data_IF_254900670236
#
_entry.id   IF_254900670236
#
_cell.length_a   1.000
_cell.length_b   1.000
_cell.length_c   1.000
_cell.angle_alpha   90.00
_cell.angle_beta   90.00
_cell.angle_gamma   90.00
#
_symmetry.space_group_name_H-M   'P 1'
#
loop_
_entity.id
_entity.type
_entity.pdbx_description
1 polymer ?
#
# COMPACT_ATOMS: atom_id res chain seq x y z
N UNK A 1 19.91 13.13 33.40
CA UNK A 1 19.22 13.17 32.11
C UNK A 1 18.22 12.90 32.09
N UNK A 2 17.15 14.35 31.80
CA UNK A 2 15.93 13.91 31.72
C UNK A 2 15.60 13.65 30.61
N UNK A 3 15.51 12.44 30.04
CA UNK A 3 14.46 11.74 28.88
C UNK A 3 13.66 12.93 28.04
N UNK A 4 13.07 13.35 27.13
CA UNK A 4 12.43 13.79 26.91
C UNK A 4 10.99 13.32 26.63
N UNK A 5 10.24 13.39 27.32
CA UNK A 5 9.01 13.24 27.37
C UNK A 5 8.48 12.01 26.42
N UNK A 6 8.91 12.98 25.11
CA UNK A 6 9.07 12.78 23.65
C UNK A 6 8.90 11.33 23.79
N UNK A 7 10.92 11.09 23.59
CA UNK A 7 11.48 10.49 23.26
C UNK A 7 11.41 9.02 23.91
N UNK A 8 10.38 8.90 25.24
CA UNK A 8 9.95 8.22 25.79
C UNK A 8 8.96 7.73 25.56
N UNK A 9 7.89 7.97 25.18
CA UNK A 9 7.03 8.13 23.98
C UNK A 9 6.63 6.86 22.57
N UNK A 10 7.59 8.00 21.90
CA UNK A 10 8.12 6.97 21.09
C UNK A 10 7.99 5.70 20.75
N UNK A 11 9.44 5.80 21.79
CA UNK A 11 10.00 4.38 22.50
C UNK A 11 9.43 3.32 22.77
N UNK A 12 8.37 3.78 23.63
CA UNK A 12 7.10 3.22 24.37
C UNK A 12 6.17 2.79 22.97
N UNK A 13 5.71 3.31 22.37
CA UNK A 13 5.14 3.14 20.81
C UNK A 13 5.73 2.11 20.31
N UNK A 14 7.18 2.09 20.22
CA UNK A 14 8.04 1.34 19.12
C UNK A 14 7.83 -0.05 19.70
N UNK A 15 8.38 -0.46 20.95
CA UNK A 15 8.27 -1.48 21.54
C UNK A 15 6.64 -2.09 21.59
N UNK A 16 6.00 -1.45 21.80
CA UNK A 16 4.29 -2.11 21.46
C UNK A 16 4.09 -2.53 20.15
N UNK A 17 4.70 -2.10 19.22
CA UNK A 17 4.24 -2.37 17.88
C UNK A 17 5.34 -3.47 17.58
N UNK A 18 6.88 -3.53 17.97
CA UNK A 18 7.21 -4.93 17.64
C UNK A 18 6.58 -6.20 18.47
N UNK A 19 5.95 -5.94 19.62
CA UNK A 19 5.25 -7.02 20.55
C UNK A 19 3.92 -7.53 19.76
N UNK A 20 3.41 -6.32 19.25
CA UNK A 20 2.18 -7.11 18.27
C UNK A 20 2.61 -7.72 17.34
N UNK A 21 3.89 -7.18 16.47
CA UNK A 21 4.14 -7.86 14.98
C UNK A 21 5.13 -9.98 15.71
N UNK A 22 5.10 -9.36 16.74
CA UNK A 22 5.39 -10.71 17.13
C UNK A 22 4.40 -11.53 17.60
N UNK A 23 3.19 -11.48 18.31
CA UNK A 23 2.49 -11.50 18.53
C UNK A 23 1.67 -12.40 17.23
N UNK A 24 1.89 -11.33 15.92
CA UNK A 24 1.31 -11.72 14.93
C UNK A 24 1.67 -13.00 14.26
N UNK A 25 2.78 -13.40 14.98
CA UNK A 25 3.96 -14.57 13.93
C UNK A 25 3.16 -15.96 14.33
N UNK A 26 3.03 -16.61 13.27
CA UNK A 26 2.49 -17.96 12.99
C UNK A 26 3.41 -18.79 12.57
N UNK A 27 3.15 -20.53 12.97
CA UNK A 27 4.41 -21.47 11.82
C UNK A 27 3.93 -20.92 10.36
N UNK A 28 3.41 -20.41 9.58
CA UNK A 28 2.88 -20.54 8.41
C UNK A 28 3.23 -18.40 7.77
N UNK A 29 4.00 -17.78 8.77
CA UNK A 29 4.48 -16.58 9.00
C UNK A 29 3.53 -15.09 9.47
N UNK A 30 3.44 -14.42 9.13
CA UNK A 30 2.62 -12.94 9.52
C UNK A 30 1.43 -13.47 9.47
N UNK A 31 0.38 -13.33 10.39
CA UNK A 31 -1.10 -13.22 9.98
C UNK A 31 -1.47 -12.18 10.13
N UNK A 32 -2.76 -11.43 9.26
CA UNK A 32 -3.31 -9.83 9.61
C UNK A 32 -3.40 -9.14 10.91
N UNK A 33 -3.84 -10.45 11.63
CA UNK A 33 -4.68 -10.22 13.42
C UNK A 33 -4.39 -11.38 13.84
N UNK A 34 -3.84 -11.50 14.93
CA UNK A 34 -4.02 -13.04 15.99
C UNK A 34 -5.55 -12.81 16.56
N UNK A 35 -6.45 -11.92 16.40
CA UNK A 35 -8.07 -11.93 16.50
C UNK A 35 -8.14 -13.01 15.47
N UNK A 36 -9.47 -14.10 15.87
CA UNK A 36 -9.72 -14.59 14.86
C UNK A 36 -11.32 -14.82 14.66
N UNK A 37 -11.18 -13.00 13.87
CA UNK A 37 -12.44 -12.69 13.79
C UNK A 37 -12.37 -12.74 12.09
N UNK A 38 -13.61 -13.38 11.44
CA UNK A 38 -13.79 -13.25 9.98
C UNK A 38 -12.48 -13.90 9.27
N UNK A 39 -11.81 -13.45 8.17
CA UNK A 39 -10.47 -13.87 7.76
C UNK A 39 -9.03 -13.45 8.62
N UNK A 40 -9.18 -12.51 9.13
CA UNK A 40 -7.61 -12.00 9.26
C UNK A 40 -6.81 -12.80 10.39
N UNK A 41 -6.97 -13.61 10.98
CA UNK A 41 -6.15 -15.00 11.48
C UNK A 41 -5.86 -16.11 10.25
N UNK A 42 -5.20 -14.91 9.60
CA UNK A 42 -4.95 -15.98 7.54
C UNK A 42 -3.24 -14.56 7.54
N UNK A 43 -2.13 -15.46 6.89
CA UNK A 43 -1.48 -15.44 5.83
C UNK A 43 -1.80 -14.22 4.65
N UNK A 44 -2.03 -12.83 4.92
CA UNK A 44 -2.49 -12.08 3.70
C UNK A 44 -0.96 -11.26 3.13
N UNK A 45 -1.36 -11.45 1.64
CA UNK A 45 0.23 -10.90 0.67
C UNK A 45 0.71 -9.69 1.25
N UNK A 46 -0.57 -9.05 1.51
CA UNK A 46 -0.20 -7.50 1.68
C UNK A 46 0.28 -7.46 3.02
N UNK A 47 -0.47 -7.53 3.93
CA UNK A 47 -0.33 -6.85 5.41
C UNK A 47 1.06 -8.09 5.76
N UNK A 48 1.38 -9.00 5.20
CA UNK A 48 2.51 -10.06 5.49
C UNK A 48 3.77 -9.77 4.88
N UNK A 49 3.52 -8.56 3.69
CA UNK A 49 5.21 -8.29 2.89
C UNK A 49 4.89 -7.12 4.06
N UNK A 50 4.13 -6.09 4.07
CA UNK A 50 4.60 -4.59 4.83
C UNK A 50 5.07 -5.23 5.90
N UNK A 51 4.17 -6.04 6.95
CA UNK A 51 4.67 -6.26 8.35
C UNK A 51 6.46 -7.05 8.36
N UNK A 52 6.28 -8.02 6.77
CA UNK A 52 7.51 -8.47 6.90
C UNK A 52 8.89 -7.18 6.63
N UNK A 53 8.77 -6.26 5.77
CA UNK A 53 9.02 -4.68 5.42
C UNK A 53 9.89 -4.22 6.70
N UNK A 54 8.80 -4.04 7.90
CA UNK A 54 8.93 -3.75 8.84
C UNK A 54 9.83 -4.47 10.23
N UNK A 55 10.07 -5.83 9.77
CA UNK A 55 10.67 -7.02 9.89
C UNK A 55 11.99 -6.56 9.90
N UNK A 56 12.41 -6.44 8.51
CA UNK A 56 13.60 -5.95 7.89
C UNK A 56 14.32 -5.01 8.76
N UNK A 57 12.92 -3.55 8.67
CA UNK A 57 13.72 -2.57 8.85
C UNK A 57 13.92 -2.15 10.85
N UNK A 58 13.32 -3.09 11.61
CA UNK A 58 13.83 -3.33 13.19
C UNK A 58 14.88 -3.92 13.25
N UNK A 59 15.72 -5.25 12.33
CA UNK A 59 16.58 -6.17 12.43
C UNK A 59 16.31 -7.51 13.67
N UNK A 60 15.33 -7.36 13.63
CA UNK A 60 14.35 -8.21 15.08
C UNK A 60 15.02 -9.86 14.04
N UNK A 61 15.69 -10.77 14.49
CA UNK A 61 15.44 -12.40 13.86
C UNK A 61 14.50 -12.91 13.76
N UNK A 62 13.37 -12.56 14.78
CA UNK A 62 12.38 -13.46 14.43
C UNK A 62 11.41 -13.36 13.81
N UNK A 63 11.08 -11.64 13.85
CA UNK A 63 10.23 -10.87 12.88
C UNK A 63 10.70 -11.59 11.47
N UNK A 64 12.04 -11.50 10.96
CA UNK A 64 12.54 -11.65 9.86
C UNK A 64 12.20 -13.09 9.58
N UNK A 65 12.60 -14.14 9.97
CA UNK A 65 12.27 -15.33 9.86
C UNK A 65 11.05 -15.78 9.93
N UNK A 66 9.75 -14.88 10.55
CA UNK A 66 8.47 -14.99 10.12
C UNK A 66 8.01 -14.36 8.51
N UNK A 67 9.10 -13.16 8.11
CA UNK A 67 9.02 -12.57 6.82
C UNK A 67 9.58 -13.74 5.46
N UNK A 68 10.22 -14.37 6.04
CA UNK A 68 10.98 -15.31 4.94
C UNK A 68 9.86 -16.94 5.18
N UNK A 69 9.12 -17.14 6.50
CA UNK A 69 8.50 -17.92 6.30
C UNK A 69 6.69 -17.55 5.49
N UNK A 70 6.44 -16.05 5.89
CA UNK A 70 4.92 -15.41 5.28
C UNK A 70 5.82 -15.80 3.20
N UNK A 71 6.69 -15.33 2.91
CA UNK A 71 6.91 -15.82 1.78
C UNK A 71 7.00 -17.19 0.79
N UNK A 72 7.26 -17.42 1.99
CA UNK A 72 7.07 -18.75 1.38
C UNK A 72 6.65 -19.68 1.50
N UNK A 73 5.12 -19.94 2.22
CA UNK A 73 3.54 -19.88 2.04
C UNK A 73 3.16 -19.44 1.37
N UNK A 74 3.12 -17.77 1.24
CA UNK A 74 2.76 -17.28 -0.32
C UNK A 74 3.22 -18.50 -1.52
N UNK A 75 4.33 -18.61 -1.63
CA UNK A 75 4.88 -19.32 -3.07
C UNK A 75 4.43 -20.79 -3.20
N UNK A 76 4.13 -21.47 -2.25
CA UNK A 76 3.97 -22.85 -1.79
C UNK A 76 2.17 -22.94 -2.13
N UNK A 77 1.91 -21.79 -2.24
CA UNK A 77 0.65 -21.78 -2.72
C UNK A 77 0.17 -20.86 -4.16
N UNK A 78 1.45 -20.70 -4.72
CA UNK A 78 0.99 -19.81 -6.04
C UNK A 78 -0.31 -20.83 -7.16
N UNK A 79 -1.21 -20.28 -7.29
CA UNK A 79 -1.42 -20.88 -8.65
C UNK A 79 -1.07 -20.97 -9.89
N UNK A 80 -1.69 -21.99 -10.44
CA UNK A 80 -1.53 -23.13 -12.09
C UNK A 80 -0.93 -21.55 -12.59
N UNK A 81 -1.58 -20.33 -13.09
CA UNK A 81 -1.34 -19.33 -14.06
C UNK A 81 -0.21 -18.29 -13.48
N UNK A 82 0.39 -18.48 -12.08
CA UNK A 82 1.03 -17.46 -11.53
C UNK A 82 0.54 -16.87 -10.23
N UNK A 83 -0.81 -16.86 -10.11
CA UNK A 83 -1.40 -15.78 -9.08
C UNK A 83 -0.74 -16.18 -7.61
N UNK A 84 -0.37 -14.96 -7.21
CA UNK A 84 -0.44 -15.54 -5.61
C UNK A 84 -1.38 -14.82 -4.74
N UNK A 85 -1.95 -16.14 -3.79
CA UNK A 85 -2.77 -15.78 -3.04
C UNK A 85 -3.21 -14.55 -2.08
N UNK A 86 -4.30 -14.30 -2.19
CA UNK A 86 -5.01 -12.93 -1.62
C UNK A 86 -4.55 -13.28 0.08
N UNK A 87 -4.92 -14.29 0.81
CA UNK A 87 -4.55 -14.65 2.12
C UNK A 87 -4.68 -16.32 2.20
N UNK A 88 -3.36 -17.04 3.18
CA UNK A 88 -4.01 -18.28 3.21
C UNK A 88 -4.18 -18.72 4.81
N UNK A 89 -5.40 -19.84 4.84
CA UNK A 89 -4.81 -20.14 6.52
C UNK A 89 -3.65 -20.53 7.22
N UNK A 90 -3.32 -20.04 8.29
CA UNK A 90 -2.24 -21.07 8.88
C UNK A 90 -1.99 -22.67 9.16
N UNK A 91 -2.68 -23.21 8.38
CA UNK A 91 -2.87 -24.42 8.09
C UNK A 91 -3.03 -24.97 6.97
N UNK A 92 -2.39 -23.77 5.65
CA UNK A 92 -2.84 -23.96 4.18
C UNK A 92 -3.85 -24.51 3.65
N UNK A 93 -5.40 -25.13 4.40
CA UNK A 93 -6.25 -25.52 4.32
C UNK A 93 -7.08 -24.73 3.32
N UNK A 94 -6.84 -23.23 3.31
CA UNK A 94 -8.24 -22.73 2.92
C UNK A 94 -6.64 -21.70 2.25
N UNK A 95 -7.65 -21.64 0.52
CA UNK A 95 -6.31 -20.67 -0.04
C UNK A 95 -7.58 -19.66 -1.10
N UNK A 96 -7.35 -18.70 -0.79
CA UNK A 96 -7.92 -16.61 -1.47
C UNK A 96 -7.27 -16.34 -2.31
N UNK A 97 -7.80 -16.65 -3.79
CA UNK A 97 -7.22 -15.77 -4.95
C UNK A 97 -8.16 -14.01 -4.75
N UNK A 98 -8.89 -13.94 -3.86
CA UNK A 98 -10.03 -12.72 -4.15
C UNK A 98 -10.94 -13.72 -4.30
N UNK A 99 -12.05 -12.78 -4.41
CA UNK A 99 -13.54 -13.64 -4.31
C UNK A 99 -14.46 -12.71 -5.44
N UNK A 100 -14.57 -10.87 -5.41
CA UNK A 100 -15.47 -10.61 -6.30
C UNK A 100 -14.43 -10.60 -7.37
N UNK A 101 -13.29 -10.15 -7.17
CA UNK A 101 -12.26 -10.34 -8.61
C UNK A 101 -11.07 -10.75 -7.80
N UNK A 102 -9.91 -10.99 -8.85
CA UNK A 102 -8.55 -11.68 -8.55
C UNK A 102 -8.16 -10.52 -8.33
N UNK A 103 -6.98 -10.21 -6.90
CA UNK A 103 -6.28 -9.42 -6.38
C UNK A 103 -4.72 -8.82 -7.20
N UNK A 104 -4.78 -8.18 -7.45
CA UNK A 104 -3.67 -7.47 -8.74
C UNK A 104 -2.64 -7.10 -7.35
N UNK A 105 -2.94 -6.06 -6.45
CA UNK A 105 -1.76 -5.71 -5.56
C UNK A 105 -1.45 -7.17 -4.52
N UNK A 106 -1.58 -7.85 -4.47
CA UNK A 106 -1.31 -9.13 -4.13
C UNK A 106 0.16 -9.82 -4.35
N UNK A 107 -0.14 -10.19 -6.02
CA UNK A 107 1.07 -10.78 -6.54
C UNK A 107 2.25 -9.83 -6.45
N UNK A 108 2.41 -8.40 -6.61
CA UNK A 108 2.92 -7.48 -7.11
C UNK A 108 3.70 -6.98 -5.66
N UNK A 109 2.54 -6.99 -4.18
CA UNK A 109 3.62 -7.09 -3.22
C UNK A 109 4.29 -8.53 -2.67
N UNK A 110 3.97 -9.49 -3.50
CA UNK A 110 4.65 -10.75 -3.10
C UNK A 110 6.41 -10.50 -3.73
N UNK A 111 6.38 -9.69 -4.70
CA UNK A 111 7.60 -9.64 -5.24
C UNK A 111 8.17 -9.07 -4.99
N UNK A 112 7.76 -7.48 -4.28
CA UNK A 112 8.44 -6.70 -3.49
C UNK A 112 8.92 -7.05 -2.38
N UNK A 113 8.21 -7.61 -1.66
CA UNK A 113 8.83 -8.83 -0.59
C UNK A 113 10.14 -9.61 -0.77
N UNK A 114 9.80 -10.40 -1.64
CA UNK A 114 11.08 -11.92 -1.94
C UNK A 114 11.92 -10.59 -2.33
N UNK A 115 12.09 -9.63 -2.91
CA UNK A 115 13.55 -8.69 -3.37
C UNK A 115 14.00 -8.30 -2.05
N UNK A 116 12.96 -7.80 -1.32
CA UNK A 116 13.28 -6.73 -0.20
C UNK A 116 14.19 -7.57 0.99
N UNK A 117 13.35 -8.95 0.88
CA UNK A 117 14.24 -9.69 1.75
C UNK A 117 15.42 -10.70 1.63
N UNK A 118 15.50 -10.83 -0.10
CA UNK A 118 17.17 -10.78 -0.76
C UNK A 118 17.96 -10.09 -0.62
N UNK A 119 17.82 -9.06 -0.98
CA UNK A 119 18.69 -7.88 -0.89
C UNK A 119 19.26 -7.81 0.64
N UNK A 120 18.24 -7.84 1.95
CA UNK A 120 18.18 -7.47 3.23
C UNK A 120 19.82 -8.79 3.54
N UNK A 121 18.73 -9.90 3.39
CA UNK A 121 19.47 -10.81 3.73
C UNK A 121 20.83 -12.12 3.37
N UNK A 122 20.84 -11.58 2.19
CA UNK A 122 21.97 -12.25 1.08
C UNK A 122 21.55 -13.43 0.82
N UNK A 123 20.49 -14.56 1.22
CA UNK A 123 19.79 -15.85 1.00
C UNK A 123 20.44 -16.57 -0.58
N UNK A 124 20.93 -16.86 -0.88
CA UNK A 124 20.97 -17.29 -2.46
C UNK A 124 20.24 -18.30 -2.10
N UNK A 125 19.98 -19.40 -1.44
CA UNK A 125 18.78 -20.28 -1.30
C UNK A 125 17.35 -20.17 -1.57
N UNK A 126 16.91 -19.28 -0.84
CA UNK A 126 15.71 -18.19 -0.65
C UNK A 126 15.69 -17.60 -2.28
N UNK A 127 16.64 -16.90 -2.58
CA UNK A 127 16.73 -16.35 -4.20
C UNK A 127 16.53 -17.32 -5.27
N UNK A 128 16.83 -18.96 -5.12
CA UNK A 128 16.93 -19.63 -6.08
C UNK A 128 15.52 -20.54 -5.77
N UNK A 129 15.22 -20.47 -4.65
CA UNK A 129 13.56 -21.17 -4.20
C UNK A 129 12.61 -20.05 -4.95
N UNK A 130 12.22 -19.09 -4.76
CA UNK A 130 11.37 -18.06 -5.24
C UNK A 130 11.49 -17.63 -6.61
N UNK A 131 13.35 -17.56 -7.53
CA UNK A 131 13.07 -17.56 -8.61
C UNK A 131 11.56 -17.62 -9.36
N UNK A 132 11.42 -18.60 -9.75
CA UNK A 132 9.81 -19.27 -10.57
C UNK A 132 8.98 -19.05 -10.07
N UNK A 133 8.71 -18.83 -8.96
CA UNK A 133 7.58 -18.04 -8.84
C UNK A 133 7.24 -16.41 -9.21
N UNK A 134 8.73 -15.84 -8.89
CA UNK A 134 8.44 -14.61 -9.19
C UNK A 134 8.34 -14.06 -11.03
N UNK A 135 9.12 -15.29 -11.42
CA UNK A 135 9.22 -15.04 -13.07
C UNK A 135 7.56 -15.45 -13.58
N UNK A 136 7.02 -16.25 -13.22
CA UNK A 136 5.46 -16.44 -13.19
C UNK A 136 4.29 -15.51 -13.13
N UNK A 137 4.74 -14.75 -11.48
CA UNK A 137 4.01 -13.60 -10.96
C UNK A 137 4.24 -12.63 -12.05
N UNK A 138 5.31 -12.05 -12.68
CA UNK A 138 5.87 -11.63 -13.90
C UNK A 138 5.27 -11.51 -15.42
N UNK A 139 5.59 -12.44 -15.72
CA UNK A 139 4.48 -13.05 -16.81
C UNK A 139 3.28 -13.34 -16.72
N UNK A 140 2.27 -13.48 -15.44
CA UNK A 140 0.74 -12.96 -15.32
C UNK A 140 0.29 -11.56 -15.24
N UNK A 141 1.11 -10.53 -14.59
CA UNK A 141 1.36 -9.24 -14.26
C UNK A 141 1.57 -8.22 -15.83
N UNK A 142 2.00 -9.17 -17.10
CA UNK A 142 2.56 -9.11 -18.73
C UNK A 142 0.95 -9.24 -19.08
N UNK A 143 0.05 -10.55 -18.67
CA UNK A 143 -0.75 -10.91 -19.52
C UNK A 143 -1.83 -10.02 -19.19
N UNK A 144 -1.69 -9.44 -17.70
CA UNK A 144 -3.01 -8.27 -17.58
C UNK A 144 -2.68 -7.00 -17.80
N UNK A 145 -1.92 -6.54 -18.66
CA UNK A 145 -1.37 -5.63 -19.36
C UNK A 145 -2.90 -5.38 -20.73
N UNK A 146 -3.27 -6.58 -21.24
CA UNK A 146 -4.11 -6.88 -22.30
C UNK A 146 -3.98 -6.63 -23.86
N UNK A 147 -3.04 -5.06 -23.63
CA UNK A 147 -2.74 -4.51 -25.59
C UNK A 147 -1.31 -4.33 -25.14
N UNK A 148 -0.49 -4.89 -23.86
CA UNK A 148 1.23 -5.53 -24.15
C UNK A 148 1.57 -3.76 -24.10
N UNK A 149 1.16 -2.38 -23.49
CA UNK A 149 1.64 -1.22 -23.72
C UNK A 149 1.82 -1.09 -22.07
N UNK A 150 2.35 -2.12 -21.25
CA UNK A 150 3.16 -1.64 -20.15
C UNK A 150 2.22 -1.47 -18.68
N UNK A 151 0.99 -0.77 -18.69
CA UNK A 151 -0.01 -0.46 -17.67
C UNK A 151 -0.48 -2.03 -17.42
N UNK A 152 -0.53 -2.61 -16.33
CA UNK A 152 -1.48 -3.69 -16.03
C UNK A 152 -3.28 -2.83 -15.93
N UNK A 153 -4.35 -3.58 -16.28
CA UNK A 153 -5.60 -3.30 -15.42
C UNK A 153 -6.21 -3.94 -14.27
N UNK A 154 -6.58 -3.27 -13.70
CA UNK A 154 -7.23 -3.52 -11.99
C UNK A 154 -8.80 -3.53 -12.79
N UNK A 155 -9.07 -4.69 -12.21
CA UNK A 155 -10.96 -5.10 -12.63
C UNK A 155 -11.06 -4.57 -10.98
N UNK A 156 -12.59 -3.93 -11.07
CA UNK A 156 -13.34 -3.57 -9.82
C UNK A 156 -12.99 -4.10 -8.48
N UNK A 157 -12.62 -4.01 -7.73
CA UNK A 157 -12.56 -4.97 -6.61
C UNK A 157 -10.89 -5.82 -6.46
N UNK A 158 -10.45 -5.04 -7.43
CA UNK A 158 -9.24 -6.17 -7.84
C UNK A 158 -7.84 -5.59 -7.26
N UNK A 159 -8.09 -4.81 -6.02
CA UNK A 159 -6.61 -4.44 -5.26
C UNK A 159 -7.11 -4.65 -3.83
N UNK A 160 -6.17 -3.41 -3.41
CA UNK A 160 -6.49 -3.65 -1.65
C UNK A 160 -7.28 -3.11 -1.38
N UNK A 161 -8.18 -1.92 -2.44
CA UNK A 161 -9.74 -1.91 -1.88
C UNK A 161 -10.64 -2.37 -2.02
N UNK A 162 -10.84 -3.84 -1.59
CA UNK A 162 -11.34 -4.67 -2.23
C UNK A 162 -13.37 -4.90 -1.82
N UNK A 163 -13.97 -4.28 -2.16
CA UNK A 163 -15.72 -3.46 -2.27
C UNK A 163 -15.63 -2.24 -1.96
N UNK A 164 -14.67 -1.56 -2.49
CA UNK A 164 -14.35 -0.44 -3.35
C UNK A 164 -14.37 -0.25 -5.24
N UNK A 165 -15.17 1.17 -5.29
CA UNK A 165 -15.54 1.14 -6.52
C UNK A 165 -14.24 1.50 -7.67
N UNK A 166 -12.95 1.46 -6.83
CA UNK A 166 -11.62 1.70 -7.91
C UNK A 166 -11.30 0.70 -9.17
N UNK A 167 -11.09 1.37 -10.32
CA UNK A 167 -10.62 0.04 -11.23
C UNK A 167 -9.94 0.56 -12.58
N UNK A 168 -9.42 0.32 -13.38
CA UNK A 168 -8.91 0.58 -15.04
C UNK A 168 -6.90 0.67 -14.80
N UNK A 169 -6.75 1.58 -15.23
CA UNK A 169 -5.34 1.54 -14.70
C UNK A 169 -4.59 1.79 -13.62
N UNK A 170 -4.90 1.70 -12.24
CA UNK A 170 -4.79 2.14 -11.21
C UNK A 170 -3.60 2.52 -10.42
N UNK A 171 -3.16 3.96 -10.22
CA UNK A 171 -1.79 4.23 -9.79
C UNK A 171 -1.26 3.37 -8.58
N UNK A 172 -1.62 3.11 -6.99
CA UNK A 172 -1.05 2.35 -7.28
C UNK A 172 -0.51 0.94 -7.40
N UNK A 173 -1.20 0.93 -8.25
CA UNK A 173 -0.68 -0.63 -8.72
C UNK A 173 -0.03 -0.63 -9.46
N UNK A 174 0.00 0.53 -10.25
CA UNK A 174 1.20 0.64 -11.28
C UNK A 174 2.60 0.97 -10.43
N UNK A 175 2.44 1.51 -9.43
CA UNK A 175 3.75 1.81 -9.07
C UNK A 175 4.16 0.44 -7.92
N UNK A 176 3.18 -0.21 -7.51
CA UNK A 176 3.68 -1.94 -6.98
C UNK A 176 4.38 -2.34 -8.38
N UNK A 177 3.66 -2.49 -9.63
CA UNK A 177 4.54 -3.43 -10.97
C UNK A 177 5.37 -2.64 -11.04
N UNK A 178 5.34 -1.16 -11.14
CA UNK A 178 7.00 -0.96 -11.06
C UNK A 178 7.97 -1.37 -10.07
N UNK A 179 7.94 -1.29 -9.17
CA UNK A 179 8.32 -1.20 -8.18
C UNK A 179 9.27 -3.18 -7.92
N UNK A 180 8.00 -3.81 -7.93
CA UNK A 180 8.34 -5.17 -8.87
C UNK A 180 8.96 -5.29 -9.74
N UNK A 181 8.87 -4.65 -11.20
CA UNK A 181 9.94 -5.15 -11.66
C UNK A 181 11.70 -4.51 -11.81
N UNK A 182 11.68 -3.12 -10.85
CA UNK A 182 13.01 -3.34 -10.73
C UNK A 182 13.85 -3.76 -9.80
N UNK A 183 13.04 -3.98 -8.61
CA UNK A 183 13.82 -4.80 -7.60
C UNK A 183 13.97 -6.16 -8.13
N UNK A 184 13.42 -6.59 -8.65
CA UNK A 184 13.00 -8.23 -9.59
C UNK A 184 14.70 -8.17 -10.35
N UNK A 185 14.17 -7.15 -11.26
CA UNK A 185 15.29 -7.04 -12.67
C UNK A 185 17.21 -6.86 -11.94
N UNK A 186 16.77 -6.04 -10.82
CA UNK A 186 17.94 -6.04 -9.63
C UNK A 186 18.92 -7.55 -9.41
N UNK A 187 17.52 -8.21 -8.20
CA UNK A 187 17.80 -9.44 -7.67
C UNK A 187 18.12 -10.79 -8.85
N UNK A 188 17.29 -10.88 -9.82
CA UNK A 188 17.86 -12.01 -10.59
C UNK A 188 18.44 -11.72 -11.92
N UNK A 189 18.41 -10.41 -11.94
CA UNK A 189 19.90 -9.79 -12.84
C UNK A 189 19.22 -9.88 -14.66
N UNK A 190 17.96 -9.20 -14.23
CA UNK A 190 17.56 -9.39 -15.31
C UNK A 190 17.36 -7.90 -16.56
N UNK A 191 17.55 -7.88 -17.48
CA UNK A 191 17.66 -6.41 -17.83
C UNK A 191 16.23 -5.75 -18.63
N UNK A 192 15.89 -7.01 -19.08
CA UNK A 192 14.22 -6.46 -19.49
C UNK A 192 13.59 -6.19 -18.48
N UNK A 193 13.50 -6.42 -17.47
CA UNK A 193 12.46 -5.79 -16.16
C UNK A 193 13.10 -4.78 -15.40
N UNK A 194 14.13 -4.28 -15.69
CA UNK A 194 15.08 -2.80 -15.43
C UNK A 194 14.56 -2.07 -16.77
N UNK A 195 14.30 -2.12 -17.44
CA UNK A 195 14.33 -1.51 -19.18
C UNK A 195 12.85 -1.09 -19.12
N UNK A 196 11.62 -1.95 -18.47
CA UNK A 196 10.30 -2.30 -18.33
C UNK A 196 9.94 -1.14 -17.39
N UNK A 197 10.60 -1.51 -16.64
CA UNK A 197 10.79 -0.11 -15.11
C UNK A 197 10.64 1.16 -15.38
N UNK A 198 11.90 1.27 -16.15
CA UNK A 198 12.36 2.61 -16.71
C UNK A 198 11.04 3.31 -17.52
N UNK A 199 10.62 2.12 -18.50
CA UNK A 199 9.39 2.87 -18.88
C UNK A 199 8.67 3.15 -18.58
N UNK A 200 8.16 2.46 -17.40
CA UNK A 200 6.80 2.51 -16.99
C UNK A 200 7.12 4.01 -15.62
N UNK A 201 8.31 4.20 -15.10
CA UNK A 201 8.49 5.32 -14.50
C UNK A 201 8.16 6.61 -15.26
N UNK A 202 8.49 6.61 -16.62
CA UNK A 202 7.77 7.49 -17.58
C UNK A 202 6.63 7.71 -18.10
N UNK A 203 6.05 6.51 -18.40
CA UNK A 203 4.39 6.30 -18.30
C UNK A 203 3.89 7.01 -17.32
N UNK A 204 4.00 6.65 -16.57
CA UNK A 204 3.03 6.90 -15.04
C UNK A 204 3.85 8.39 -14.60
N UNK A 205 4.49 9.19 -14.85
CA UNK A 205 4.92 10.97 -14.56
C UNK A 205 4.22 11.79 -15.93
N UNK A 206 3.94 10.92 -16.38
CA UNK A 206 3.13 11.73 -18.03
C UNK A 206 1.31 11.63 -17.60
N UNK A 207 1.29 10.25 -16.88
CA UNK A 207 -0.27 10.21 -17.60
C UNK A 207 -0.86 10.19 -16.19
N UNK A 208 -0.52 10.50 -15.01
CA UNK A 208 -1.06 10.47 -13.71
C UNK A 208 -0.79 11.56 -13.14
N UNK A 209 -0.36 12.70 -13.86
CA UNK A 209 -0.42 13.93 -13.67
C UNK A 209 -0.45 14.88 -15.06
N UNK A 210 -1.87 14.88 -15.47
CA UNK A 210 -1.86 15.52 -16.92
C UNK A 210 -1.88 17.05 -16.67
N UNK A 211 -0.77 17.44 -18.17
CA UNK A 211 -0.36 19.12 -18.32
C UNK A 211 -0.60 19.41 -19.37
N UNK A 212 -1.15 20.08 -19.94
CA UNK A 212 -1.77 20.59 -21.16
C UNK A 212 -0.09 20.72 -22.31
N UNK A 213 0.57 20.86 -21.59
CA UNK A 213 1.85 21.04 -22.28
C UNK A 213 2.49 19.97 -22.97
N UNK A 214 1.86 18.67 -22.14
CA UNK A 214 1.87 17.53 -22.40
C UNK A 214 1.17 16.39 -23.27
N UNK A 215 -0.12 17.34 -23.90
CA UNK A 215 -1.30 16.51 -24.57
C UNK A 215 -0.31 15.81 -25.97
N UNK A 216 0.78 16.11 -26.32
CA UNK A 216 1.27 15.40 -27.45
C UNK A 216 2.25 14.37 -26.86
N UNK A 217 2.35 14.43 -25.70
CA UNK A 217 3.77 13.53 -25.67
C UNK A 217 3.46 12.01 -25.82
N UNK A 218 4.26 11.56 -26.64
CA UNK A 218 4.12 10.19 -27.10
C UNK A 218 3.93 8.94 -26.13
N UNK A 219 4.12 9.08 -24.49
CA UNK A 219 3.81 8.40 -23.75
C UNK A 219 2.11 8.70 -23.42
N UNK A 220 1.43 9.77 -23.27
CA UNK A 220 -0.08 9.99 -23.37
C UNK A 220 0.12 8.39 -23.68
N UNK A 221 -1.05 7.80 -23.25
CA UNK A 221 -1.93 6.76 -22.85
C UNK A 221 -3.39 6.59 -24.03
N UNK A 222 -3.87 7.78 -23.40
CA UNK A 222 -5.44 8.02 -24.15
C UNK A 222 -5.38 9.24 -24.39
N UNK A 223 -4.82 9.62 -25.31
CA UNK A 223 -4.87 11.11 -25.97
C UNK A 223 -6.12 11.87 -25.90
N UNK A 224 -7.10 11.46 -25.85
CA UNK A 224 -8.53 11.88 -25.52
C UNK A 224 -8.85 12.13 -24.19
N UNK A 225 -8.75 11.20 -23.65
CA UNK A 225 -9.59 11.15 -21.89
C UNK A 225 -7.88 11.88 -21.33
N UNK A 226 -6.83 11.97 -21.69
CA UNK A 226 -5.93 13.05 -21.73
C UNK A 226 -6.07 14.63 -21.27
N UNK A 227 -6.16 14.68 -22.99
CA UNK A 227 -6.27 16.16 -23.05
C UNK A 227 -7.62 16.97 -22.39
N UNK A 228 -9.19 16.02 -22.71
CA UNK A 228 -10.09 16.37 -21.78
C UNK A 228 -9.58 16.39 -20.18
N UNK A 229 -9.03 15.76 -19.86
CA UNK A 229 -8.57 15.75 -18.17
C UNK A 229 -7.82 17.49 -18.11
N UNK A 230 -6.32 17.40 -18.85
CA UNK A 230 -5.88 18.51 -19.04
C UNK A 230 -6.00 19.50 -19.15
N UNK A 231 -7.26 19.99 -19.63
CA UNK A 231 -7.60 21.56 -20.82
C UNK A 231 -9.26 21.69 -19.92
N UNK A 232 -10.18 20.79 -19.73
CA UNK A 232 -11.48 21.29 -19.03
C UNK A 232 -11.70 21.05 -17.38
N UNK A 233 -10.48 19.54 -16.85
CA UNK A 233 -11.07 19.50 -15.54
C UNK A 233 -10.07 20.85 -14.37
N UNK A 234 -9.76 21.86 -14.96
CA UNK A 234 -8.55 22.33 -13.98
C UNK A 234 -7.44 21.95 -13.59
N UNK A 235 -6.48 23.02 -12.87
CA UNK A 235 -5.34 22.56 -11.94
C UNK A 235 -5.41 21.23 -11.01
N UNK A 236 -4.48 20.15 -10.91
CA UNK A 236 -4.74 18.85 -10.33
C UNK A 236 -3.67 19.37 -9.49
N UNK A 237 -3.72 19.08 -7.69
CA UNK A 237 -3.15 19.40 -7.21
C UNK A 237 -2.65 17.97 -5.93
N UNK A 238 -3.14 17.24 -6.79
CA UNK A 238 -2.46 15.84 -6.08
C UNK A 238 -2.19 14.29 -7.57
N UNK A 239 -1.58 13.36 -7.57
CA UNK A 239 -1.64 12.21 -8.27
C UNK A 239 -2.74 12.05 -8.73
N UNK A 240 -3.51 11.59 -10.01
CA UNK A 240 -4.81 10.64 -10.04
C UNK A 240 -4.77 9.54 -9.80
N UNK A 241 -5.44 9.53 -8.99
CA UNK A 241 -5.24 7.43 -8.67
C UNK A 241 -5.75 6.57 -9.62
N UNK A 242 -6.58 6.73 -11.01
CA UNK A 242 -7.02 5.72 -11.87
C UNK A 242 -7.70 6.44 -12.97
N UNK A 243 -7.27 5.84 -14.15
CA UNK A 243 -7.95 6.04 -15.77
C UNK A 243 -8.31 5.13 -16.35
N UNK A 244 -9.57 4.98 -17.02
CA UNK A 244 -9.70 4.10 -17.78
C UNK A 244 -9.88 4.71 -19.66
N UNK A 245 -10.62 4.05 -21.05
CA UNK A 245 -11.06 4.05 -21.90
C UNK A 245 -12.48 5.21 -21.25
N UNK A 246 -12.69 4.96 -20.52
CA UNK A 246 -13.70 5.96 -20.19
C UNK A 246 -13.84 7.50 -19.52
N UNK A 247 -12.21 7.70 -19.09
CA UNK A 247 -11.59 8.89 -18.64
C UNK A 247 -10.77 8.85 -17.03
N UNK A 248 -10.35 10.14 -16.51
CA UNK A 248 -9.67 9.84 -15.28
C UNK A 248 -10.93 10.13 -14.43
N UNK A 249 -10.23 9.26 -13.05
CA UNK A 249 -10.85 9.38 -11.76
C UNK A 249 -10.23 10.55 -11.01
N UNK A 250 -10.43 11.33 -10.28
CA UNK A 250 -10.19 12.81 -10.02
C UNK A 250 -10.29 12.29 -8.70
N UNK A 251 -11.19 11.55 -7.71
CA UNK A 251 -10.78 11.65 -5.86
C UNK A 251 -8.86 11.34 -5.44
N UNK A 252 -8.73 11.84 -4.70
CA UNK A 252 -7.24 11.25 -3.88
C UNK A 252 -7.14 9.85 -3.28
N UNK A 253 -6.31 9.35 -3.47
CA UNK A 253 -6.03 7.55 -3.51
C UNK A 253 -4.68 7.71 -2.09
N UNK A 254 -4.75 7.48 -0.91
CA UNK A 254 -3.77 8.17 0.03
C UNK A 254 -2.52 6.75 -0.01
N UNK A 255 -2.80 5.85 -0.77
CA UNK A 255 -2.00 4.52 -1.08
C UNK A 255 -1.15 5.15 -2.17
N UNK A 256 -1.40 5.45 -3.30
CA UNK A 256 -1.30 6.04 -4.50
C UNK A 256 -0.07 7.12 -4.08
N UNK A 257 -0.52 8.12 -3.34
CA UNK A 257 0.26 9.18 -2.97
C UNK A 257 1.26 8.73 -2.16
N UNK A 258 1.11 7.74 -1.30
CA UNK A 258 2.12 7.58 -0.28
C UNK A 258 3.15 6.60 -1.19
N UNK A 259 2.91 5.75 -2.47
CA UNK A 259 3.47 5.20 -2.57
C UNK A 259 4.68 6.06 -4.00
N UNK A 260 3.64 6.98 -4.22
CA UNK A 260 4.19 7.78 -5.12
C UNK A 260 5.81 8.39 -4.44
N UNK A 261 5.59 8.88 -3.72
CA UNK A 261 6.74 9.66 -2.71
C UNK A 261 7.39 8.29 -2.43
N UNK A 262 7.31 7.45 -2.30
CA UNK A 262 8.21 6.05 -1.81
C UNK A 262 8.78 5.89 -2.97
N UNK A 263 8.85 5.94 -3.96
CA UNK A 263 9.06 5.30 -5.85
C UNK A 263 9.81 6.54 -6.64
N UNK A 264 9.49 7.85 -5.89
CA UNK A 264 10.46 9.25 -6.25
C UNK A 264 9.44 9.28 -7.70
N UNK A 265 7.83 8.87 -7.48
CA UNK A 265 7.38 9.87 -8.72
C UNK A 265 7.05 11.42 -9.11
N UNK A 266 6.94 12.13 -10.08
CA UNK A 266 7.10 13.26 -10.32
C UNK A 266 8.25 14.08 -9.89
N UNK A 267 8.09 15.56 -10.41
CA UNK A 267 9.08 16.52 -9.69
C UNK A 267 8.68 17.20 -8.71
N UNK A 268 9.82 17.89 -8.08
CA UNK A 268 9.38 18.73 -7.00
C UNK A 268 8.47 19.34 -6.66
N UNK A 269 8.23 20.24 -7.95
CA UNK A 269 6.74 21.25 -7.81
C UNK A 269 5.45 20.18 -7.74
N UNK A 270 5.67 19.04 -8.20
CA UNK A 270 4.44 18.05 -8.19
C UNK A 270 4.36 17.40 -6.71
N UNK A 271 5.57 17.31 -6.39
CA UNK A 271 5.91 16.72 -4.69
C UNK A 271 5.12 17.33 -4.03
N UNK A 272 5.51 18.77 -3.80
CA UNK A 272 4.95 20.08 -2.93
C UNK A 272 3.57 19.87 -2.96
N UNK A 273 3.27 20.17 -4.17
CA UNK A 273 1.59 20.78 -4.61
C UNK A 273 0.82 19.20 -3.72
N UNK A 274 1.17 17.64 -4.21
CA UNK A 274 0.33 16.78 -3.90
C UNK A 274 0.96 17.31 -2.16
N UNK A 275 1.92 17.49 -1.55
CA UNK A 275 1.38 17.52 -0.04
C UNK A 275 1.34 18.64 0.75
N UNK A 276 1.02 20.07 0.19
CA UNK A 276 0.05 20.89 0.12
C UNK A 276 -1.14 20.52 -0.30
N UNK A 277 -1.30 19.72 -0.76
CA UNK A 277 -3.06 18.82 -1.01
C UNK A 277 -3.15 18.31 0.61
N UNK A 278 -2.58 17.12 0.67
CA UNK A 278 -2.71 16.51 2.28
C UNK A 278 -2.43 17.43 3.59
N UNK A 279 -1.60 18.43 3.77
CA UNK A 279 -1.98 19.18 4.75
C UNK A 279 -2.91 19.91 4.76
N UNK A 280 -3.90 20.23 3.36
CA UNK A 280 -5.28 20.99 3.17
C UNK A 280 -6.25 19.87 4.00
N UNK A 281 -6.05 18.53 3.76
CA UNK A 281 -6.94 17.63 3.89
C UNK A 281 -7.02 17.37 5.56
N UNK A 282 -5.80 17.14 6.07
CA UNK A 282 -5.50 17.11 7.09
C UNK A 282 -5.91 18.14 8.02
N UNK A 283 -5.77 19.47 7.81
CA UNK A 283 -6.65 20.50 8.92
C UNK A 283 -8.23 20.67 8.39
N UNK A 284 -8.77 20.29 7.47
CA UNK A 284 -9.76 19.43 6.86
C UNK A 284 -10.91 18.60 7.77
N UNK A 285 -9.95 17.72 7.71
CA UNK A 285 -10.36 16.38 8.61
C UNK A 285 -9.91 16.56 10.20
N UNK A 286 -9.11 17.03 10.78
CA UNK A 286 -8.77 17.66 11.66
C UNK A 286 -7.77 15.83 12.38
N UNK A 287 -7.05 15.42 11.16
CA UNK A 287 -6.17 14.12 11.53
C UNK A 287 -5.01 13.92 11.05
N UNK A 288 -4.24 13.63 10.83
CA UNK A 288 -2.56 13.72 10.01
C UNK A 288 -2.52 12.12 9.96
N UNK A 289 -3.74 11.37 9.99
CA UNK A 289 -3.83 9.89 9.09
C UNK A 289 -4.35 9.99 7.82
N UNK A 290 -3.95 9.82 7.16
CA UNK A 290 -4.50 9.47 5.53
C UNK A 290 -5.66 9.19 5.25
N UNK A 291 -6.84 9.49 4.76
CA UNK A 291 -8.08 8.96 4.24
C UNK A 291 -7.26 7.80 3.06
N UNK A 292 -8.27 6.68 2.89
CA UNK A 292 -7.58 5.59 1.77
C UNK A 292 -8.15 6.97 0.28
N UNK A 293 -9.80 7.01 0.85
CA UNK A 293 -10.08 7.69 -0.97
C UNK A 293 -10.41 9.30 0.24
N UNK A 294 -10.43 10.55 -1.14
CA UNK A 294 -11.38 11.52 -0.57
C UNK A 294 -11.57 12.36 -1.70
N UNK A 295 -12.91 13.21 -2.10
CA UNK A 295 -13.58 13.40 -0.99
C UNK A 295 -14.56 12.26 -0.81
N UNK A 296 -15.19 11.77 0.22
CA UNK A 296 -15.95 10.46 0.67
C UNK A 296 -17.78 10.36 0.04
N UNK A 297 -17.69 9.22 -0.64
CA UNK A 297 -18.87 8.98 -1.73
C UNK A 297 -20.02 8.70 -0.41
N UNK A 298 -20.94 10.08 -1.01
CA UNK A 298 -22.62 9.91 0.04
C UNK A 298 -23.07 9.60 -0.72
N UNK A 299 -24.93 8.89 0.24
CA UNK A 299 -25.96 8.92 -0.24
C UNK A 299 -26.62 9.87 -1.60
N UNK A 300 -26.69 9.90 -2.38
CA UNK A 300 -27.17 10.60 -3.25
C UNK A 300 -26.10 11.31 -4.80
N UNK A 301 -24.92 10.58 -4.08
CA UNK A 301 -23.94 11.28 -5.10
C UNK A 301 -23.77 9.71 -6.47
N UNK A 302 -23.10 11.04 -7.32
CA UNK A 302 -23.51 9.28 -8.69
C UNK A 302 -22.90 7.86 -8.97
N UNK A 303 -21.81 8.03 -7.91
CA UNK A 303 -21.12 7.08 -7.57
C UNK A 303 -21.52 5.80 -6.21
N UNK A 304 -22.51 6.70 -5.60
CA UNK A 304 -23.33 5.66 -4.53
C UNK A 304 -23.83 4.39 -4.72
N UNK A 305 -24.79 4.34 -5.53
CA UNK A 305 -25.15 3.22 -6.15
C UNK A 305 -24.25 2.09 -6.24
N UNK A 306 -22.95 2.28 -7.29
CA UNK A 306 -22.22 1.30 -7.21
C UNK A 306 -21.39 1.04 -6.42
N UNK A 307 -20.94 1.97 -5.10
CA UNK A 307 -20.73 1.46 -4.26
C UNK A 307 -21.24 0.72 -3.22
N UNK A 308 -22.47 0.67 -2.87
CA UNK A 308 -23.36 0.21 -2.31
C UNK A 308 -23.47 -1.14 -2.54
N UNK A 309 -23.59 -1.18 -4.36
CA UNK A 309 -24.06 -2.71 -4.78
C UNK A 309 -22.63 -3.64 -4.53
N UNK A 310 -21.39 -2.85 -4.49
CA UNK A 310 -19.95 -3.57 -4.26
C UNK A 310 -19.86 -4.43 -3.15
N UNK A 311 -20.19 -4.95 -2.44
CA UNK A 311 -20.26 -5.39 -1.11
C UNK A 311 -20.56 -7.22 -1.28
N UNK A 312 -19.36 -7.59 -0.46
CA UNK A 312 -19.32 -9.05 -0.31
C UNK A 312 -20.18 -10.44 0.59
N UNK A 313 -19.64 -9.22 2.18
CA UNK A 313 -20.80 -9.95 3.29
C UNK A 313 -21.73 -9.33 4.10
N UNK A 314 -23.26 -8.78 3.35
CA UNK A 314 -24.17 -8.69 3.49
C UNK A 314 -24.28 -7.25 3.96
N UNK A 315 -22.87 -6.76 4.38
CA UNK A 315 -23.17 -5.10 4.97
C UNK A 315 -22.03 -4.31 4.51
N UNK A 316 -22.29 -3.23 3.81
CA UNK A 316 -21.53 -2.42 3.32
C UNK A 316 -20.68 -1.94 4.23
N UNK A 317 -19.14 -2.42 4.30
CA UNK A 317 -18.33 -1.46 4.83
C UNK A 317 -18.02 -0.25 4.69
N UNK A 318 -17.63 0.00 3.54
CA UNK A 318 -17.84 1.24 2.95
C UNK A 318 -19.53 2.63 3.16
N UNK A 319 -19.31 2.97 4.47
CA UNK A 319 -20.23 4.10 4.68
C UNK A 319 -19.52 5.08 4.68
N UNK A 320 -20.09 6.35 4.35
CA UNK A 320 -19.37 7.18 4.52
C UNK A 320 -17.76 7.55 5.27
N UNK A 321 -17.11 7.77 5.26
CA UNK A 321 -16.36 7.98 6.75
C UNK A 321 -15.88 7.01 7.01
N UNK A 322 -16.03 6.00 6.88
CA UNK A 322 -15.53 4.67 7.20
C UNK A 322 -14.52 4.03 5.95
N UNK A 323 -14.10 2.65 6.50
CA UNK A 323 -13.15 1.96 5.75
C UNK A 323 -12.07 2.64 4.52
N UNK A 324 -12.76 1.71 3.41
CA UNK A 324 -12.14 2.94 1.82
C UNK A 324 -12.82 3.98 1.31
N UNK A 325 -13.96 4.49 2.10
CA UNK A 325 -14.52 5.80 2.05
C UNK A 325 -14.64 6.86 3.04
N UNK A 326 -13.14 7.05 2.87
CA UNK A 326 -12.79 7.86 3.35
C UNK A 326 -12.01 8.07 5.13
N UNK A 327 -12.01 6.40 5.10
CA UNK A 327 -11.52 6.10 6.97
C UNK A 327 -10.17 6.21 6.86
N UNK A 328 -9.50 6.60 7.76
CA UNK A 328 -8.12 7.34 8.09
C UNK A 328 -7.38 6.12 8.70
N UNK A 329 -6.04 5.93 7.53
CA UNK A 329 -5.72 4.57 7.68
C UNK A 329 -4.21 4.94 8.58
N UNK A 330 -3.51 4.06 9.84
CA UNK A 330 -1.81 4.21 9.80
C UNK A 330 -1.76 3.66 8.84
N UNK A 331 -1.53 2.69 8.36
CA UNK A 331 -0.46 1.83 7.48
C UNK A 331 -0.47 2.92 5.88
N UNK A 332 -1.26 3.58 5.31
CA UNK A 332 -1.19 4.68 4.53
C UNK A 332 -0.12 6.16 5.38
N UNK A 333 -0.30 6.45 6.63
CA UNK A 333 0.48 7.28 6.76
C UNK A 333 2.11 7.10 7.17
N UNK A 334 1.85 5.57 7.32
CA UNK A 334 3.07 5.14 7.62
C UNK A 334 4.39 4.98 6.10
N UNK A 335 3.16 4.29 5.67
CA UNK A 335 4.19 4.79 4.10
C UNK A 335 4.77 5.73 3.38
N UNK A 336 3.26 7.06 3.58
CA UNK A 336 3.80 8.22 3.01
C UNK A 336 5.18 8.69 4.05
N UNK A 337 5.01 8.58 5.50
CA UNK A 337 5.79 8.73 6.39
C UNK A 337 7.49 8.50 5.58
N UNK A 338 7.61 7.41 5.83
CA UNK A 338 8.46 6.91 5.15
C UNK A 338 9.21 7.36 3.70
N UNK A 339 8.10 7.60 2.65
CA UNK A 339 7.95 8.49 1.05
C UNK A 339 9.03 9.91 1.63
N UNK A 340 8.12 10.56 2.40
CA UNK A 340 8.67 12.11 2.93
C UNK A 340 10.20 11.88 3.52
N UNK A 341 10.80 10.57 4.59
CA UNK A 341 12.09 10.87 4.28
C UNK A 341 13.11 10.60 3.36
N UNK A 342 13.01 9.64 2.26
CA UNK A 342 13.20 10.10 1.31
C UNK A 342 13.83 11.27 0.28
N UNK A 343 13.16 12.31 0.55
CA UNK A 343 13.03 13.91 0.56
C UNK A 343 13.60 14.54 1.97
N UNK A 344 14.25 13.55 2.49
CA UNK A 344 14.73 14.75 3.97
C UNK A 344 13.84 15.49 5.25
N UNK A 345 12.32 15.03 4.80
CA UNK A 345 11.44 15.28 5.28
C UNK A 345 10.92 15.33 6.51
N UNK A 346 12.10 15.48 7.52
CA UNK A 346 12.13 14.67 8.63
C UNK A 346 10.86 15.15 9.51
N UNK A 347 10.97 16.59 10.37
CA UNK A 347 9.81 17.07 10.77
C UNK A 347 8.34 16.70 10.25
N UNK A 348 8.12 16.61 9.54
CA UNK A 348 6.96 15.96 8.88
C UNK A 348 6.55 14.80 8.69
N UNK A 349 8.17 13.93 8.76
CA UNK A 349 7.31 12.64 8.88
C UNK A 349 6.88 12.08 10.24
N UNK A 350 7.75 12.85 11.47
CA UNK A 350 7.77 12.83 12.61
C UNK A 350 6.44 12.84 13.25
N UNK A 351 5.59 14.26 12.64
CA UNK A 351 4.46 14.73 12.94
C UNK A 351 3.18 13.59 12.47
N UNK A 352 3.87 12.69 11.26
CA UNK A 352 2.97 11.74 11.02
C UNK A 352 3.06 10.57 12.15
N UNK A 353 4.34 10.39 12.48
CA UNK A 353 4.93 8.94 13.45
C UNK A 353 4.01 9.33 14.84
N UNK A 354 3.94 10.62 15.04
CA UNK A 354 2.91 10.86 16.43
C UNK A 354 1.70 10.28 16.40
N UNK A 355 0.93 10.94 15.27
CA UNK A 355 -0.34 10.57 14.70
C UNK A 355 -0.56 9.05 14.61
N UNK A 356 0.30 8.27 14.10
CA UNK A 356 0.20 6.68 13.96
C UNK A 356 0.33 6.01 15.38
N UNK A 357 1.22 6.47 16.00
CA UNK A 357 1.64 5.94 17.70
C UNK A 357 0.01 6.53 18.16
N UNK A 358 -1.04 7.92 18.47
CA UNK A 358 -2.16 8.15 18.69
C UNK A 358 -2.74 7.27 18.72
N UNK A 359 -3.22 7.01 17.13
CA UNK A 359 -4.23 6.10 16.73
C UNK A 359 -3.96 4.60 17.15
N UNK A 360 -2.57 3.88 17.37
CA UNK A 360 -2.12 2.61 17.53
C UNK A 360 -2.46 2.93 19.12
N UNK A 361 -2.26 3.86 19.84
CA UNK A 361 -2.21 3.48 21.47
C UNK A 361 -3.80 3.66 21.70
N UNK A 362 -4.85 4.45 20.78
CA UNK A 362 -6.31 4.18 21.41
C UNK A 362 -7.09 2.84 21.05
N UNK A 363 -7.89 2.43 21.96
CA UNK A 363 -8.99 1.57 22.30
C UNK A 363 -10.30 1.80 22.25
N UNK A 364 -11.38 1.06 22.45
CA UNK A 364 -12.42 1.49 21.67
C UNK A 364 -13.48 1.37 22.91
N UNK A 365 -12.73 0.77 24.13
CA UNK A 365 -13.21 0.66 25.27
C UNK A 365 -12.68 1.08 26.53
N UNK A 366 -11.49 2.07 26.19
CA UNK A 366 -10.54 2.33 27.29
C UNK A 366 -9.71 1.32 27.36
N UNK A 367 -9.73 1.12 26.37
CA UNK A 367 -8.07 0.27 26.38
C UNK A 367 -7.09 0.44 25.86
N UNK A 368 -6.00 -0.03 25.58
CA UNK A 368 -4.58 0.68 25.39
C UNK A 368 -4.13 -0.59 23.92
N UNK A 369 -3.47 0.40 22.85
CA UNK A 369 -2.58 0.01 22.43
C UNK A 369 -3.60 -1.66 21.74
N UNK A 370 -4.44 -1.26 21.13
CA UNK A 370 -5.39 -1.47 19.90
C UNK A 370 -5.06 -1.80 18.45
N UNK A 371 -4.38 -0.67 18.19
CA UNK A 371 -3.54 -1.25 16.61
C UNK A 371 -5.06 -1.29 15.65
N UNK A 372 -5.95 -0.06 15.86
CA UNK A 372 -7.30 -0.55 15.03
C UNK A 372 -7.00 -0.55 13.44
N UNK A 373 -7.70 -1.07 12.56
CA UNK A 373 -7.65 -0.71 11.33
C UNK A 373 -7.86 0.44 10.88
N UNK A 374 -8.25 1.47 11.11
CA UNK A 374 -8.81 2.63 10.52
C UNK A 374 -9.39 3.61 12.05
N UNK A 375 -9.40 4.61 11.57
CA UNK A 375 -10.49 5.64 12.09
C UNK A 375 -11.67 6.54 11.59
N UNK A 376 -12.55 6.55 11.78
CA UNK A 376 -13.70 7.08 11.62
C UNK A 376 -13.20 8.55 10.93
N UNK A 377 -13.22 9.17 9.44
CA UNK A 377 -12.94 10.34 9.09
C UNK A 377 -13.23 11.66 10.24
N UNK A 378 -14.80 11.50 10.58
CA UNK A 378 -15.31 12.63 11.60
C UNK A 378 -14.94 12.86 13.27
N UNK A 379 -15.23 11.17 13.53
CA UNK A 379 -15.22 10.88 15.22
C UNK A 379 -14.18 10.56 15.23
N UNK A 380 -13.01 10.18 14.87
CA UNK A 380 -11.92 9.72 15.22
C UNK A 380 -11.94 8.63 16.05
N UNK A 381 -12.77 7.75 15.75
CA UNK A 381 -13.26 6.51 17.08
C UNK A 381 -12.25 5.44 15.89
N UNK A 382 -11.82 4.67 16.65
CA UNK A 382 -11.01 3.66 16.36
C UNK A 382 -11.93 2.40 15.51
N UNK A 383 -11.80 1.85 14.30
CA UNK A 383 -13.14 0.83 14.02
C UNK A 383 -11.90 -0.10 13.14
N UNK A 384 -12.46 -1.10 12.63
CA UNK A 384 -12.04 -1.51 11.94
C UNK A 384 -11.23 -3.16 12.56
N UNK A 385 -11.20 -3.78 12.11
CA UNK A 385 -10.44 -5.26 12.96
C UNK A 385 -9.00 -4.83 14.29
N UNK A 386 -9.28 -5.06 15.04
CA UNK A 386 -8.13 -4.74 16.47
C UNK A 386 -6.76 -5.52 15.69
N UNK A 387 -5.62 -5.23 16.70
CA UNK A 387 -4.25 -5.85 16.49
C UNK A 387 -3.66 -6.25 15.31
N UNK A 388 -3.87 -4.93 14.71
CA UNK A 388 -3.43 -5.10 12.94
C UNK A 388 -2.42 -4.76 12.86
N UNK A 389 -1.34 -6.19 12.05
CA UNK A 389 -0.29 -6.45 11.96
C UNK A 389 0.17 -5.10 10.87
N UNK A 390 -0.41 -4.64 10.34
CA UNK A 390 0.53 -3.52 9.24
C UNK A 390 0.19 -2.17 10.05
N UNK A 391 -1.07 -1.69 11.23
CA UNK A 391 -1.14 -0.85 11.54
C UNK A 391 0.03 -0.75 12.65
N UNK A 392 0.60 -1.59 13.10
CA UNK A 392 1.99 -1.69 14.36
C UNK A 392 3.28 -1.80 13.08
N UNK A 393 3.33 -2.27 12.03
CA UNK A 393 4.26 -2.49 10.50
C UNK A 393 4.71 -0.82 10.31
N UNK A 394 3.51 0.24 10.61
CA UNK A 394 3.69 1.24 9.98
C UNK A 394 4.37 2.48 10.85
N UNK A 395 4.01 1.93 12.11
CA UNK A 395 4.46 2.60 13.44
C UNK A 395 6.15 2.34 12.98
N UNK A 396 6.52 0.77 13.24
CA UNK A 396 7.90 0.44 13.13
C UNK A 396 8.94 1.66 11.76
N UNK A 397 7.70 1.09 10.27
CA UNK A 397 8.56 1.44 9.35
C UNK A 397 8.94 3.19 9.37
N UNK A 398 7.81 3.69 10.00
CA UNK A 398 8.08 5.45 10.24
C UNK A 398 9.21 6.05 10.97
N UNK A 399 9.03 4.97 12.26
CA UNK A 399 10.13 5.26 13.04
C UNK A 399 11.67 4.97 12.69
N UNK A 400 11.70 3.73 11.74
CA UNK A 400 12.97 3.47 11.35
C UNK A 400 13.46 3.97 10.45
N UNK A 401 12.68 4.67 9.13
CA UNK A 401 13.05 5.58 8.28
C UNK A 401 13.48 6.90 8.92
N UNK A 402 12.42 7.65 9.94
CA UNK A 402 13.08 9.02 10.67
C UNK A 402 14.81 8.67 11.33
N UNK A 403 14.85 7.70 11.88
CA UNK A 403 16.17 7.77 12.85
C UNK A 403 17.01 6.73 11.93
N UNK A 404 17.12 6.26 10.97
CA UNK A 404 18.20 5.55 10.30
C UNK A 404 17.91 5.85 8.76
N UNK A 405 17.33 6.45 7.97
CA UNK A 405 16.92 6.57 6.58
C UNK A 405 15.96 5.37 5.84
N UNK A 406 15.69 5.45 4.57
CA UNK A 406 15.37 4.77 3.99
C UNK A 406 16.40 4.10 3.43
N UNK A 407 16.28 2.48 3.92
CA UNK A 407 16.51 1.27 3.23
C UNK A 407 16.74 1.16 2.28
N UNK A 408 17.76 1.18 1.26
CA UNK A 408 18.36 0.68 -0.16
C UNK A 408 17.59 -0.32 -0.32
N UNK A 409 17.29 -1.60 0.24
CA UNK A 409 16.08 -2.94 -0.11
C UNK A 409 15.01 -2.48 -0.01
N UNK A 410 14.08 -1.39 -0.03
CA UNK A 410 13.11 -0.91 0.00
C UNK A 410 13.01 -0.26 -1.29
N UNK A 411 13.98 0.72 -1.58
CA UNK A 411 14.46 1.44 -3.14
C UNK A 411 14.33 0.56 -3.90
#
# INVERSE_FOLDING_TARGET
MRVDQTEYEEAEAYQQSLDLLRGCLSPAGFVASPVNVDNYARVWARDGVISGLAALASGDPALIAGMRQTLTTLALHQGPHGEIPSNVTVDGSEVSYGRLAGRVDALLWYVVGVCAYIRYSSDSGFKEFARVSVERVLFLAACWEYNNRGLVYTPISGNWADEYIQQGYVLSDQLLHRMALSSAGLVFNKTEWQEKATYLQQMLAVNYWPLASLSNDPLVYHPHAYRYQASEQGEIDHWLPAFSPGGYVIYFDGLAHALALLTGLGDDGQRQRAEAYVQALEQRIGSALLPAFWPVIEPGDPDWTMLQSNHLYGQIKNQPYTYHNGGLWPVLTGLHAVGLMRYGKRERARHLLAAINTANAQGSDGGQWEFSEFEHAQTHVPMGTKYLAWSAAAGVLANQAIWHGVPSWLL
#
